data_IF_309687873337
#
_entry.id   IF_309687873337
#
_cell.length_a   1.000
_cell.length_b   1.000
_cell.length_c   1.000
_cell.angle_alpha   90.00
_cell.angle_beta   90.00
_cell.angle_gamma   90.00
#
_symmetry.space_group_name_H-M   'P 1'
#
loop_
_entity.id
_entity.type
_entity.pdbx_description
1 polymer ?
#
# COMPACT_ATOMS: atom_id res chain seq x y z
N UNK A 1 -22.09 -28.14 -4.53
CA UNK A 1 -20.77 -29.05 -4.75
C UNK A 1 -21.02 -30.69 -4.70
N UNK A 2 -22.31 -30.69 -4.09
CA UNK A 2 -22.74 -32.36 -3.23
C UNK A 2 -22.48 -33.58 -4.15
N UNK A 3 -23.26 -33.18 -5.75
CA UNK A 3 -23.12 -33.88 -6.43
C UNK A 3 -22.01 -33.77 -7.88
N UNK A 4 -21.12 -33.20 -7.75
CA UNK A 4 -20.18 -32.63 -8.59
C UNK A 4 -19.12 -34.05 -8.17
N UNK A 5 -18.28 -34.31 -9.53
CA UNK A 5 -17.32 -35.49 -9.55
C UNK A 5 -16.66 -34.38 -9.07
N UNK A 6 -14.94 -35.68 -8.38
CA UNK A 6 -14.19 -35.00 -7.55
C UNK A 6 -12.93 -33.99 -8.43
N UNK A 7 -13.02 -34.16 -9.84
CA UNK A 7 -12.23 -33.14 -10.41
C UNK A 7 -13.20 -31.90 -11.09
N UNK A 8 -14.31 -32.35 -10.92
CA UNK A 8 -15.28 -31.02 -11.17
C UNK A 8 -15.83 -29.71 -9.89
N UNK A 9 -15.53 -30.97 -8.60
CA UNK A 9 -15.32 -30.00 -7.15
C UNK A 9 -13.86 -29.31 -6.59
N UNK A 10 -12.91 -30.19 -7.36
CA UNK A 10 -11.90 -29.34 -7.17
C UNK A 10 -11.84 -27.97 -8.41
N UNK A 11 -12.18 -28.49 -9.33
CA UNK A 11 -12.06 -26.98 -10.69
C UNK A 11 -12.60 -26.30 -10.02
N UNK A 12 -14.03 -26.13 -9.35
CA UNK A 12 -14.68 -25.27 -8.82
C UNK A 12 -14.37 -24.54 -7.44
N UNK A 13 -13.69 -25.34 -6.95
CA UNK A 13 -12.75 -24.80 -5.57
C UNK A 13 -11.69 -23.69 -5.82
N UNK A 14 -10.93 -24.37 -6.86
CA UNK A 14 -9.92 -23.62 -7.47
C UNK A 14 -10.83 -21.93 -8.22
N UNK A 15 -11.44 -21.88 -8.90
CA UNK A 15 -12.19 -21.38 -9.51
C UNK A 15 -12.40 -20.20 -8.37
N UNK A 16 -13.14 -20.87 -7.42
CA UNK A 16 -13.88 -19.52 -6.07
C UNK A 16 -12.96 -19.10 -5.10
N UNK A 17 -11.70 -19.75 -4.86
CA UNK A 17 -10.84 -19.07 -4.13
C UNK A 17 -9.67 -18.22 -5.16
N UNK A 18 -9.71 -18.37 -6.45
CA UNK A 18 -8.88 -17.10 -7.44
C UNK A 18 -10.18 -15.97 -7.29
N UNK A 19 -11.68 -16.13 -7.70
CA UNK A 19 -11.99 -15.20 -7.50
C UNK A 19 -12.19 -14.44 -6.18
N UNK A 20 -12.20 -15.05 -5.24
CA UNK A 20 -12.02 -14.42 -4.23
C UNK A 20 -10.66 -13.70 -3.27
N UNK A 21 -9.60 -13.97 -4.11
CA UNK A 21 -8.03 -13.34 -3.72
C UNK A 21 -8.30 -12.57 -4.66
N UNK A 22 -8.83 -12.22 -6.10
CA UNK A 22 -9.28 -11.38 -6.78
C UNK A 22 -9.72 -10.15 -5.93
N UNK A 23 -11.10 -10.37 -5.54
CA UNK A 23 -12.07 -9.87 -5.25
C UNK A 23 -11.53 -9.28 -3.83
N UNK A 24 -10.82 -9.60 -3.03
CA UNK A 24 -10.15 -9.01 -1.87
C UNK A 24 -9.58 -8.04 -2.28
N UNK A 25 -8.34 -8.43 -3.20
CA UNK A 25 -7.30 -7.34 -3.60
C UNK A 25 -7.84 -6.29 -4.27
N UNK A 26 -8.57 -6.59 -5.46
CA UNK A 26 -9.13 -5.44 -5.84
C UNK A 26 -9.92 -4.63 -4.56
N UNK A 27 -10.68 -4.87 -4.14
CA UNK A 27 -11.62 -4.23 -3.48
C UNK A 27 -10.82 -3.77 -2.07
N UNK A 28 -9.74 -3.87 -1.68
CA UNK A 28 -8.59 -3.27 -0.76
C UNK A 28 -8.02 -1.91 -2.03
N UNK A 29 -8.11 -2.52 -2.83
CA UNK A 29 -7.47 -1.52 -4.20
C UNK A 29 -7.68 -0.28 -4.43
N UNK A 30 -9.17 0.00 -4.76
CA UNK A 30 -10.71 0.36 -5.36
C UNK A 30 -11.45 1.18 -3.87
N UNK A 31 -11.11 0.63 -2.26
CA UNK A 31 -11.29 1.74 -1.21
C UNK A 31 -12.70 1.18 -1.05
N UNK A 32 -13.56 -0.07 -1.60
CA UNK A 32 -14.67 -0.33 -1.36
C UNK A 32 -14.94 -1.92 -0.64
N UNK A 33 -15.85 -2.22 0.38
CA UNK A 33 -16.43 -3.82 0.37
C UNK A 33 -16.30 -4.98 -0.37
N UNK A 34 -15.14 -5.96 0.39
CA UNK A 34 -15.22 -6.99 -0.93
C UNK A 34 -16.83 -7.47 -0.98
N UNK A 35 -16.82 -8.22 -2.21
CA UNK A 35 -18.27 -9.05 -2.33
C UNK A 35 -18.61 -10.21 -2.50
N UNK A 36 -17.49 -11.15 -1.65
CA UNK A 36 -17.39 -12.07 -0.74
C UNK A 36 -17.07 -12.05 0.70
N UNK A 37 -18.10 -11.96 1.26
CA UNK A 37 -17.73 -11.97 3.06
C UNK A 37 -17.41 -12.82 4.10
N UNK A 38 -16.50 -13.06 4.22
CA UNK A 38 -15.76 -14.12 5.15
C UNK A 38 -16.78 -15.17 5.67
N UNK A 39 -17.86 -14.32 6.17
CA UNK A 39 -18.96 -14.84 6.89
C UNK A 39 -19.90 -16.11 6.08
N UNK A 40 -19.84 -15.27 5.05
CA UNK A 40 -20.76 -16.73 4.05
C UNK A 40 -20.53 -17.54 3.46
N UNK A 41 -18.63 -17.71 3.95
CA UNK A 41 -17.99 -18.58 3.28
C UNK A 41 -17.70 -19.95 3.85
N UNK A 42 -18.47 -21.03 3.32
CA UNK A 42 -18.70 -22.63 3.95
C UNK A 42 -17.73 -23.43 3.42
N UNK A 43 -16.87 -22.99 2.54
CA UNK A 43 -16.38 -23.90 1.64
C UNK A 43 -14.61 -24.41 2.39
N UNK A 44 -14.16 -25.45 2.45
CA UNK A 44 -13.12 -25.78 3.24
C UNK A 44 -11.20 -24.98 2.65
N UNK A 45 -10.93 -24.06 3.63
CA UNK A 45 -9.67 -23.12 3.02
C UNK A 45 -8.27 -24.46 2.48
N UNK A 46 -8.42 -25.87 2.83
CA UNK A 46 -7.30 -26.68 2.10
C UNK A 46 -8.32 -27.71 1.73
N UNK A 47 -7.94 -27.55 -0.05
CA UNK A 47 -8.51 -28.78 -0.96
C UNK A 47 -7.96 -30.14 -0.39
N UNK A 48 -8.72 -30.93 -0.10
CA UNK A 48 -8.11 -32.58 0.31
C UNK A 48 -7.36 -33.48 -1.07
N UNK A 49 -5.72 -32.75 -0.73
CA UNK A 49 -4.99 -33.79 -1.54
C UNK A 49 -4.43 -34.58 -1.04
N UNK A 50 -3.83 -35.87 -1.13
CA UNK A 50 -3.91 -36.73 -0.48
C UNK A 50 -2.15 -37.23 -0.95
N UNK A 51 -1.51 -36.56 -1.81
CA UNK A 51 0.00 -36.60 -2.04
C UNK A 51 0.32 -35.19 -2.23
N UNK A 52 1.69 -35.76 -1.83
CA UNK A 52 2.93 -34.84 -1.77
C UNK A 52 2.72 -33.53 -2.21
N UNK A 53 3.08 -32.32 -1.23
CA UNK A 53 2.71 -31.07 -1.62
C UNK A 53 3.36 -30.03 -3.11
N UNK A 54 2.51 -30.19 -3.67
CA UNK A 54 2.14 -29.60 -5.13
C UNK A 54 3.11 -28.07 -4.26
N UNK A 55 4.08 -27.51 -4.77
CA UNK A 55 4.19 -26.02 -4.57
C UNK A 55 3.68 -25.16 -4.64
N UNK A 56 2.74 -25.36 -5.96
CA UNK A 56 2.10 -24.29 -6.25
C UNK A 56 0.85 -24.27 -5.30
N UNK A 57 0.22 -25.58 -4.88
CA UNK A 57 -0.87 -25.70 -3.55
C UNK A 57 -0.50 -24.59 -2.66
N UNK A 58 0.48 -24.50 -2.16
CA UNK A 58 1.43 -24.49 -1.04
C UNK A 58 1.33 -22.57 -1.19
N UNK A 59 1.55 -22.25 -2.71
CA UNK A 59 1.48 -20.75 -3.22
C UNK A 59 0.14 -20.39 -2.99
N UNK A 60 -0.85 -21.27 -3.35
CA UNK A 60 -2.01 -20.81 -3.41
C UNK A 60 -2.83 -20.72 -2.44
N UNK A 61 -2.43 -21.69 -1.24
CA UNK A 61 -3.27 -21.84 0.21
C UNK A 61 -2.78 -20.50 0.75
N UNK A 62 -1.69 -19.74 0.66
CA UNK A 62 -0.76 -18.46 1.26
C UNK A 62 -1.84 -17.92 0.65
N UNK A 63 -2.11 -17.56 -0.58
CA UNK A 63 -2.57 -16.29 -1.29
C UNK A 63 -3.67 -16.05 -0.56
N UNK A 64 -4.59 -17.39 -0.20
CA UNK A 64 -6.01 -17.20 -0.08
C UNK A 64 -5.67 -16.49 1.30
N UNK A 65 -4.83 -16.78 2.20
CA UNK A 65 -4.55 -16.40 3.60
C UNK A 65 -3.97 -14.66 3.26
N UNK A 66 -3.65 -14.16 2.60
CA UNK A 66 -3.37 -13.33 2.27
C UNK A 66 -4.41 -12.24 1.78
N UNK A 67 -5.24 -12.50 1.39
CA UNK A 67 -6.19 -12.29 0.52
C UNK A 67 -7.65 -11.88 1.43
N UNK A 68 -7.35 -12.64 2.63
CA UNK A 68 -8.14 -12.51 3.79
C UNK A 68 -7.85 -11.51 4.70
N UNK A 69 -6.71 -11.65 4.87
CA UNK A 69 -5.67 -10.22 5.40
C UNK A 69 -6.45 -9.01 4.47
N UNK A 70 -5.87 -8.69 3.37
CA UNK A 70 -6.63 -7.52 2.47
C UNK A 70 -7.72 -7.12 2.49
N UNK A 71 -8.80 -8.46 3.14
CA UNK A 71 -10.33 -8.00 2.89
C UNK A 71 -10.42 -7.03 4.57
N UNK A 72 -9.58 -7.63 5.60
CA UNK A 72 -9.86 -7.70 6.84
C UNK A 72 -9.41 -6.06 7.21
N UNK A 73 -7.85 -5.67 6.42
CA UNK A 73 -7.08 -4.43 6.14
C UNK A 73 -8.03 -3.84 5.22
N UNK A 74 -8.68 -3.52 4.61
CA UNK A 74 -9.91 -2.27 4.25
C UNK A 74 -10.90 -2.16 5.37
N UNK A 75 -11.50 -3.70 5.62
CA UNK A 75 -12.84 -3.37 6.61
C UNK A 75 -12.18 -2.89 7.58
N UNK A 76 -11.22 -2.72 8.53
CA UNK A 76 -10.74 -2.60 9.34
C UNK A 76 -9.99 -1.39 10.15
N UNK A 77 -9.41 -1.13 8.89
CA UNK A 77 -8.38 0.46 8.78
C UNK A 77 -8.87 1.40 8.37
N UNK A 78 -9.72 0.53 6.73
CA UNK A 78 -9.56 2.16 5.96
C UNK A 78 -11.27 2.41 5.57
N UNK A 79 -12.13 1.34 5.49
CA UNK A 79 -13.94 1.35 5.72
C UNK A 79 -14.02 2.69 6.53
N UNK A 80 -14.86 3.31 5.93
CA UNK A 80 -15.54 4.45 6.86
C UNK A 80 -16.17 4.37 7.85
N UNK A 81 -16.30 2.97 8.45
CA UNK A 81 -16.85 2.35 9.35
C UNK A 81 -15.40 2.51 10.57
N UNK A 82 -14.56 1.86 9.86
CA UNK A 82 -13.19 1.92 10.89
C UNK A 82 -12.64 3.27 10.82
N UNK A 83 -12.98 4.24 9.94
CA UNK A 83 -12.27 5.58 10.28
C UNK A 83 -13.21 6.14 11.28
N UNK A 84 -14.44 5.99 11.79
CA UNK A 84 -15.39 6.02 12.51
C UNK A 84 -15.06 5.72 14.02
N UNK A 85 -14.10 4.34 13.89
CA UNK A 85 -13.67 3.94 15.36
C UNK A 85 -12.66 4.69 15.88
N UNK A 86 -12.51 4.71 17.46
CA UNK A 86 -11.24 5.42 18.03
C UNK A 86 -10.14 4.96 17.56
N UNK A 87 -8.74 6.09 17.39
CA UNK A 87 -7.76 5.46 17.16
C UNK A 87 -7.10 4.48 17.71
N UNK A 88 -7.15 4.53 19.35
CA UNK A 88 -6.82 3.12 19.73
C UNK A 88 -7.17 2.04 19.12
N UNK A 89 -8.63 1.89 18.75
CA UNK A 89 -9.16 0.46 18.65
C UNK A 89 -8.58 -0.11 17.07
N UNK A 90 -8.57 1.33 16.35
CA UNK A 90 -8.03 1.15 15.06
C UNK A 90 -6.64 0.45 14.90
N UNK A 91 -5.75 1.45 15.85
CA UNK A 91 -4.18 0.71 16.21
C UNK A 91 -4.09 -0.88 16.82
N UNK A 92 -5.07 -0.89 17.71
CA UNK A 92 -5.46 -2.30 17.95
C UNK A 92 -5.39 -3.40 16.97
N UNK A 93 -6.30 -2.71 15.75
CA UNK A 93 -6.82 -4.15 14.60
C UNK A 93 -5.09 -4.36 14.07
N UNK A 94 -4.36 -2.74 13.33
CA UNK A 94 -3.50 -2.76 12.99
C UNK A 94 -2.39 -3.99 13.66
N UNK A 95 -2.08 -3.69 14.67
CA UNK A 95 -1.03 -4.30 15.53
C UNK A 95 -1.27 -5.95 15.33
N UNK A 96 -2.92 -6.18 14.91
CA UNK A 96 -3.24 -7.97 15.24
C UNK A 96 -3.14 -8.18 13.50
N UNK A 97 -3.53 -7.21 12.71
CA UNK A 97 -2.93 -7.69 11.31
C UNK A 97 -1.56 -7.62 11.02
N UNK A 98 -0.69 -6.72 11.03
CA UNK A 98 0.77 -6.88 11.41
C UNK A 98 1.54 -7.98 11.71
N UNK A 99 0.84 -8.54 13.06
CA UNK A 99 1.47 -9.61 13.53
C UNK A 99 1.00 -10.88 12.86
N UNK A 100 -0.51 -10.85 12.06
CA UNK A 100 -0.44 -12.12 11.46
C UNK A 100 0.09 -12.37 9.99
N UNK A 101 0.15 -10.38 9.48
CA UNK A 101 1.44 -10.51 8.25
C UNK A 101 2.51 -10.86 8.37
N UNK A 102 3.16 -10.95 9.42
CA UNK A 102 4.45 -11.11 9.64
C UNK A 102 4.56 -12.72 9.59
N UNK A 103 3.65 -13.48 10.02
CA UNK A 103 3.64 -14.85 10.86
C UNK A 103 3.67 -15.30 9.00
N UNK A 104 2.94 -14.95 8.31
CA UNK A 104 2.85 -15.63 6.87
C UNK A 104 4.35 -15.05 6.30
N UNK A 105 4.71 -14.15 6.52
CA UNK A 105 6.03 -13.70 5.66
C UNK A 105 6.95 -14.90 6.53
N UNK A 106 7.04 -14.59 7.79
CA UNK A 106 8.40 -15.46 8.27
C UNK A 106 8.34 -17.16 8.13
N UNK A 107 6.51 -17.46 7.86
CA UNK A 107 6.60 -18.84 7.24
C UNK A 107 6.70 -19.15 5.79
N UNK A 108 6.70 -18.20 5.20
CA UNK A 108 7.19 -18.10 3.81
C UNK A 108 8.68 -18.39 3.69
N UNK A 109 9.59 -17.64 4.75
CA UNK A 109 10.85 -18.01 4.43
C UNK A 109 11.36 -19.03 5.30
N UNK A 110 10.91 -19.70 6.24
CA UNK A 110 11.25 -20.99 6.81
C UNK A 110 10.64 -22.26 5.86
N UNK A 111 9.27 -22.19 5.20
CA UNK A 111 9.23 -22.98 4.52
C UNK A 111 10.79 -22.95 2.63
N UNK A 112 10.99 -22.17 2.77
CA UNK A 112 12.01 -22.21 1.67
C UNK A 112 13.84 -23.13 2.88
N UNK A 113 13.64 -22.46 3.53
CA UNK A 113 14.54 -22.90 4.59
C UNK A 113 14.91 -24.40 4.19
N UNK A 114 13.51 -24.56 5.13
CA UNK A 114 13.62 -26.42 5.44
C UNK A 114 13.05 -27.32 4.44
N UNK A 115 12.59 -26.81 2.88
CA UNK A 115 12.15 -27.76 2.02
C UNK A 115 13.67 -28.11 1.56
N UNK A 116 14.47 -27.63 1.70
CA UNK A 116 16.16 -27.40 0.41
C UNK A 116 15.26 -27.08 -0.89
N UNK A 117 14.05 -27.19 -1.10
CA UNK A 117 13.63 -26.53 -2.20
C UNK A 117 14.10 -24.82 -1.99
N UNK A 118 15.25 -24.49 -2.68
CA UNK A 118 15.23 -23.75 -3.60
C UNK A 118 14.83 -24.03 -4.61
N UNK A 119 13.40 -23.16 -4.72
CA UNK A 119 12.73 -22.66 -5.88
C UNK A 119 14.43 -22.12 -6.64
N UNK A 120 14.83 -23.59 -7.29
CA UNK A 120 15.69 -22.85 -7.61
C UNK A 120 16.12 -21.55 -8.52
N UNK A 121 17.45 -21.43 -8.42
CA UNK A 121 18.14 -20.41 -9.42
C UNK A 121 17.74 -21.05 -10.81
N UNK A 122 17.84 -22.29 -10.57
CA UNK A 122 17.19 -23.11 -12.67
C UNK A 122 15.88 -22.39 -12.64
N UNK A 123 14.69 -22.09 -11.70
CA UNK A 123 13.50 -22.17 -12.51
C UNK A 123 13.12 -20.44 -12.27
N UNK A 124 13.50 -19.69 -12.79
CA UNK A 124 13.57 -18.23 -13.12
C UNK A 124 11.51 -17.67 -12.71
N UNK A 125 11.08 -18.57 -12.81
CA UNK A 125 9.43 -18.47 -13.00
C UNK A 125 9.19 -18.59 -11.31
N UNK A 126 9.39 -19.47 -10.56
CA UNK A 126 8.72 -19.82 -9.50
C UNK A 126 9.59 -18.56 -8.59
N UNK A 127 10.80 -18.43 -9.06
CA UNK A 127 11.59 -17.43 -8.55
C UNK A 127 11.06 -15.96 -8.11
N UNK A 128 10.41 -15.63 -10.00
CA UNK A 128 9.60 -14.25 -9.88
C UNK A 128 8.77 -14.36 -8.86
N UNK A 129 7.67 -15.64 -8.98
CA UNK A 129 6.29 -15.20 -8.10
C UNK A 129 6.61 -15.32 -6.76
N UNK A 130 7.92 -16.16 -6.36
CA UNK A 130 7.92 -16.05 -4.60
C UNK A 130 8.10 -14.39 -4.38
N UNK A 131 9.25 -13.80 -5.23
CA UNK A 131 9.86 -12.44 -5.19
C UNK A 131 8.38 -11.43 -5.05
N UNK A 132 7.70 -12.02 -6.08
CA UNK A 132 6.27 -10.95 -5.75
C UNK A 132 5.31 -11.05 -5.09
N UNK A 133 5.36 -12.54 -4.20
CA UNK A 133 4.75 -12.57 -3.30
C UNK A 133 5.41 -11.80 -2.35
N UNK A 134 6.80 -11.81 -2.09
CA UNK A 134 7.44 -11.68 -0.87
C UNK A 134 7.06 -9.11 -0.87
N UNK A 135 7.46 -8.59 -2.14
CA UNK A 135 6.63 -7.58 -2.14
C UNK A 135 5.46 -7.47 -2.18
N UNK A 136 4.38 -8.21 -2.57
CA UNK A 136 3.02 -7.92 -2.07
C UNK A 136 2.96 -7.81 -0.92
N UNK A 137 3.34 -8.62 -0.09
CA UNK A 137 3.31 -8.98 1.50
C UNK A 137 3.86 -8.09 2.33
N UNK A 138 4.43 -7.45 1.97
CA UNK A 138 5.56 -6.46 2.90
C UNK A 138 4.88 -4.89 2.34
N UNK A 139 4.41 -4.91 1.20
CA UNK A 139 3.62 -3.69 1.00
C UNK A 139 2.57 -3.33 1.50
N UNK A 140 1.68 -4.78 1.53
CA UNK A 140 0.40 -4.98 2.65
C UNK A 140 1.04 -4.60 4.28
N UNK A 141 1.72 -4.95 4.49
CA UNK A 141 2.50 -5.09 5.92
C UNK A 141 3.05 -3.37 6.12
N UNK A 142 3.61 -2.12 5.16
CA UNK A 142 3.67 -1.01 4.78
C UNK A 142 2.12 -0.22 5.17
N UNK A 143 1.34 -0.78 4.26
CA UNK A 143 -0.25 -0.25 4.35
C UNK A 143 -0.79 -0.44 5.63
N UNK A 144 -0.59 -1.59 6.47
CA UNK A 144 -1.10 -2.36 7.94
C UNK A 144 -0.33 -0.89 8.48
N UNK A 145 0.42 -1.24 9.08
CA UNK A 145 1.78 -0.29 9.92
C UNK A 145 1.57 1.90 9.69
N UNK A 146 1.05 2.13 8.20
CA UNK A 146 0.62 2.99 7.93
C UNK A 146 -0.35 3.53 8.34
N UNK A 147 -1.50 2.90 9.10
CA UNK A 147 -2.58 2.95 9.34
C UNK A 147 -2.84 3.24 11.09
N UNK A 148 -1.35 2.99 11.45
CA UNK A 148 -0.65 3.15 13.16
C UNK A 148 -0.51 4.89 13.19
N UNK A 149 -1.33 4.94 14.30
CA UNK A 149 -1.16 6.35 14.73
C UNK A 149 0.18 6.49 15.58
N UNK A 150 1.22 7.48 15.44
CA UNK A 150 2.14 7.76 16.06
C UNK A 150 1.77 8.66 17.15
N UNK A 151 3.13 8.47 18.25
CA UNK A 151 3.20 9.29 19.51
C UNK A 151 3.19 10.95 19.04
N UNK A 152 2.76 11.53 19.92
CA UNK A 152 2.91 13.33 20.02
C UNK A 152 4.39 13.54 19.92
N UNK A 153 5.37 12.90 20.88
CA UNK A 153 6.49 12.98 21.21
C UNK A 153 7.30 12.11 20.19
N UNK A 154 6.83 11.47 18.74
CA UNK A 154 7.71 11.12 17.82
C UNK A 154 7.75 11.94 16.39
N UNK A 155 8.87 12.23 15.99
CA UNK A 155 8.95 13.56 15.08
C UNK A 155 9.10 13.20 13.50
N UNK A 156 8.39 11.96 13.24
CA UNK A 156 8.23 11.29 12.30
C UNK A 156 6.41 11.08 11.57
N UNK A 157 6.39 11.45 10.45
CA UNK A 157 4.64 11.24 10.24
C UNK A 157 4.98 9.89 10.09
N UNK A 158 5.78 8.73 10.53
CA UNK A 158 5.20 7.36 10.50
C UNK A 158 6.25 6.32 11.35
N UNK A 159 4.99 5.71 11.88
CA UNK A 159 6.19 4.46 12.73
C UNK A 159 7.11 4.18 11.66
N UNK A 160 8.42 3.69 12.85
CA UNK A 160 9.30 3.21 12.43
C UNK A 160 9.38 1.65 12.00
N UNK A 161 8.21 0.41 12.13
CA UNK A 161 8.10 -0.47 11.21
C UNK A 161 7.14 -0.12 9.52
N UNK A 162 6.77 0.98 9.97
CA UNK A 162 6.12 1.58 8.50
C UNK A 162 7.67 2.03 7.07
N UNK A 163 8.52 2.38 8.06
CA UNK A 163 9.30 2.84 6.84
C UNK A 163 10.24 1.63 6.68
N UNK A 164 10.95 0.54 7.71
CA UNK A 164 11.50 -0.28 7.83
C UNK A 164 10.73 -1.71 6.82
N UNK A 165 9.55 -1.75 6.47
CA UNK A 165 8.87 -2.27 5.67
C UNK A 165 8.63 -2.19 4.56
N UNK A 166 8.26 -0.40 4.09
CA UNK A 166 8.65 -0.34 2.87
C UNK A 166 9.98 -0.41 2.26
N UNK A 167 11.07 -0.20 3.31
CA UNK A 167 12.53 -0.37 2.45
C UNK A 167 12.53 -1.70 2.48
N UNK A 168 11.83 -2.53 3.00
CA UNK A 168 12.31 -4.38 2.83
C UNK A 168 11.26 -4.49 1.15
N UNK A 169 10.60 -3.88 1.34
CA UNK A 169 9.40 -3.92 0.05
C UNK A 169 10.43 -4.01 -1.38
N UNK A 170 11.02 -2.34 -0.81
CA UNK A 170 11.51 -1.50 -1.82
C UNK A 170 13.02 -3.13 -2.37
N UNK A 171 13.79 -3.46 -1.44
CA UNK A 171 14.68 -3.83 -1.65
C UNK A 171 14.69 -5.39 -2.14
N UNK A 172 13.28 -6.19 -1.39
CA UNK A 172 12.49 -7.50 -2.48
C UNK A 172 12.32 -7.16 -3.86
N UNK A 173 11.79 -5.96 -3.98
CA UNK A 173 11.58 -5.49 -5.79
C UNK A 173 12.83 -5.51 -6.54
N UNK A 174 13.85 -4.57 -6.12
CA UNK A 174 15.18 -4.95 -6.57
C UNK A 174 15.49 -6.58 -6.61
N UNK A 175 15.83 -6.97 -6.05
CA UNK A 175 16.19 -8.82 -6.18
C UNK A 175 15.13 -9.21 -7.23
N UNK A 176 13.88 -9.03 -7.32
CA UNK A 176 13.09 -9.35 -8.49
C UNK A 176 13.98 -8.68 -9.69
N UNK A 177 13.50 -7.48 -10.06
CA UNK A 177 14.32 -6.70 -11.07
C UNK A 177 15.71 -7.29 -11.69
N UNK A 178 16.10 -7.85 -10.96
CA UNK A 178 17.62 -8.44 -11.13
C UNK A 178 17.63 -9.54 -12.23
N UNK A 179 16.57 -10.56 -11.57
CA UNK A 179 15.95 -11.74 -12.47
C UNK A 179 15.17 -11.57 -13.20
N UNK A 180 14.21 -10.48 -13.47
CA UNK A 180 13.10 -10.57 -14.11
C UNK A 180 13.53 -9.88 -15.75
N UNK A 181 14.98 -9.76 -16.25
CA UNK A 181 15.46 -10.23 -17.78
C UNK A 181 15.32 -11.55 -18.13
N UNK A 182 15.43 -12.56 -17.31
CA UNK A 182 15.43 -13.49 -17.67
C UNK A 182 14.00 -14.52 -17.92
N UNK A 183 12.71 -13.62 -17.97
CA UNK A 183 11.90 -13.98 -18.28
C UNK A 183 11.08 -13.78 -19.66
N UNK A 184 9.94 -14.27 -19.91
CA UNK A 184 8.82 -13.80 -21.19
C UNK A 184 8.58 -12.60 -20.62
N UNK A 185 7.75 -11.54 -21.45
CA UNK A 185 7.06 -10.41 -21.47
C UNK A 185 5.93 -10.26 -20.90
N UNK A 186 5.16 -11.37 -20.78
CA UNK A 186 4.29 -11.56 -20.23
C UNK A 186 4.28 -12.44 -18.68
N UNK A 187 5.42 -12.72 -18.20
CA UNK A 187 5.76 -13.03 -16.70
C UNK A 187 6.12 -11.54 -15.97
N UNK A 188 6.96 -11.15 -17.17
CA UNK A 188 7.49 -9.40 -16.65
C UNK A 188 5.70 -8.40 -16.41
N UNK A 189 4.97 -8.56 -17.35
CA UNK A 189 3.94 -8.13 -17.55
C UNK A 189 2.40 -8.26 -16.05
N UNK A 190 2.66 -9.83 -15.76
CA UNK A 190 2.26 -9.87 -14.36
C UNK A 190 2.84 -10.03 -13.45
N UNK A 191 3.95 -9.42 -13.26
CA UNK A 191 4.78 -9.01 -11.96
C UNK A 191 4.39 -7.47 -12.12
N UNK A 192 4.62 -6.78 -13.09
CA UNK A 192 4.20 -5.67 -13.03
C UNK A 192 2.58 -5.23 -12.32
N UNK A 193 1.77 -5.91 -13.23
CA UNK A 193 0.34 -5.78 -12.49
C UNK A 193 -0.29 -6.53 -10.94
N UNK A 194 0.21 -7.63 -11.03
CA UNK A 194 0.02 -8.36 -9.16
C UNK A 194 0.83 -7.42 -8.31
N UNK A 195 2.32 -6.64 -8.62
CA UNK A 195 3.23 -6.35 -7.69
C UNK A 195 3.01 -5.29 -7.78
N UNK A 196 3.09 -4.26 -8.23
CA UNK A 196 3.33 -2.96 -8.95
C UNK A 196 2.24 -2.20 -8.64
N UNK A 197 1.13 -2.75 -9.28
CA UNK A 197 0.10 -1.99 -9.92
C UNK A 197 -0.79 -2.27 -9.05
N UNK A 198 -1.52 -3.43 -7.71
CA UNK A 198 -1.71 -3.99 -7.16
C UNK A 198 -2.80 -2.94 -6.45
N UNK A 199 -2.17 -2.24 -5.70
CA UNK A 199 -2.13 -0.33 -4.99
C UNK A 199 -1.27 0.35 -5.60
N UNK A 200 -1.19 1.39 -5.43
CA UNK A 200 -0.09 2.78 -5.61
C UNK A 200 0.97 2.28 -5.02
N UNK A 201 2.02 1.68 -5.48
CA UNK A 201 3.26 1.21 -4.78
C UNK A 201 3.13 1.82 -3.20
N UNK A 202 2.29 1.58 -2.08
CA UNK A 202 2.86 2.11 -1.07
C UNK A 202 3.87 2.00 -0.36
N UNK A 203 4.86 1.44 -0.48
CA UNK A 203 6.32 1.24 0.10
C UNK A 203 6.79 2.34 -0.95
N UNK A 204 6.44 3.33 -1.87
CA UNK A 204 7.05 4.35 -2.55
C UNK A 204 6.62 5.30 -2.36
N UNK A 205 5.47 5.62 -1.44
CA UNK A 205 4.57 6.89 -1.31
C UNK A 205 5.48 7.23 0.25
N UNK A 206 5.40 5.95 0.96
CA UNK A 206 6.10 6.17 2.40
C UNK A 206 7.49 6.65 2.28
N UNK A 207 8.51 5.85 1.78
CA UNK A 207 9.30 6.58 1.58
C UNK A 207 9.85 7.89 1.10
N UNK A 208 9.03 8.29 -0.22
CA UNK A 208 8.58 9.32 -0.54
C UNK A 208 8.98 10.56 0.28
N UNK A 209 7.34 10.23 1.60
CA UNK A 209 7.38 11.10 2.88
C UNK A 209 8.21 11.24 3.55
N UNK A 210 8.91 10.17 3.92
CA UNK A 210 10.11 10.25 4.83
C UNK A 210 11.63 10.46 4.28
N UNK A 211 11.65 11.13 2.53
CA UNK A 211 12.38 11.64 2.71
C UNK A 211 12.34 13.33 2.53
N UNK A 212 11.07 13.41 2.52
CA UNK A 212 10.43 14.69 2.90
C UNK A 212 11.05 15.14 4.40
N UNK A 213 10.49 14.65 4.99
CA UNK A 213 10.72 14.56 6.78
C UNK A 213 12.03 14.81 7.02
N UNK A 214 12.90 13.56 6.78
CA UNK A 214 14.06 13.08 7.22
C UNK A 214 15.32 13.85 6.57
N UNK A 215 15.17 14.12 5.41
CA UNK A 215 15.85 14.41 4.60
C UNK A 215 16.95 13.33 4.00
N UNK A 216 16.61 11.82 4.40
CA UNK A 216 17.31 10.76 3.93
C UNK A 216 17.88 10.38 2.87
N UNK A 217 19.12 10.78 2.59
CA UNK A 217 19.75 11.00 1.15
C UNK A 217 19.77 9.05 0.39
N UNK A 218 19.75 8.01 1.52
CA UNK A 218 19.55 6.59 1.44
C UNK A 218 18.01 6.72 0.48
N UNK A 219 17.71 6.69 1.23
CA UNK A 219 15.83 6.40 1.27
C UNK A 219 15.53 7.65 -0.29
N UNK A 220 16.63 8.71 -0.72
CA UNK A 220 16.15 9.29 -1.66
C UNK A 220 16.84 8.28 -3.23
N UNK A 221 18.28 7.70 -2.89
CA UNK A 221 17.98 6.72 -3.53
C UNK A 221 17.71 5.77 -4.00
N UNK A 222 16.99 4.98 -3.17
CA UNK A 222 16.29 3.99 -3.21
C UNK A 222 14.78 4.38 -4.13
N UNK A 223 14.36 5.32 -3.98
CA UNK A 223 13.39 6.31 -5.10
C UNK A 223 13.74 6.02 -6.16
N UNK A 224 15.25 6.43 -6.62
CA UNK A 224 15.58 7.06 -7.60
C UNK A 224 15.65 5.62 -8.25
N UNK A 225 16.05 4.34 -7.91
CA UNK A 225 16.78 3.01 -7.89
C UNK A 225 15.31 2.62 -8.52
N UNK A 226 14.60 2.42 -7.97
CA UNK A 226 12.67 2.22 -8.12
C UNK A 226 12.56 2.38 -9.33
N UNK A 227 12.36 3.59 -9.87
CA UNK A 227 12.05 4.25 -10.86
C UNK A 227 12.92 3.83 -12.02
N UNK A 228 13.95 3.81 -12.22
CA UNK A 228 15.32 3.14 -12.83
C UNK A 228 14.87 1.79 -13.27
N UNK A 229 14.63 0.93 -12.22
CA UNK A 229 14.03 -0.30 -11.73
C UNK A 229 13.11 -0.78 -13.00
N UNK A 230 12.00 0.11 -13.42
CA UNK A 230 10.26 -0.29 -13.70
C UNK A 230 10.37 0.50 -15.46
N UNK A 231 11.59 1.10 -15.78
CA UNK A 231 11.65 1.78 -17.02
C UNK A 231 11.85 0.73 -17.89
N UNK A 232 11.97 -0.56 -18.05
CA UNK A 232 11.96 -1.96 -19.01
C UNK A 232 11.03 -2.16 -18.94
N UNK A 233 9.78 -1.99 -18.04
CA UNK A 233 8.77 -2.75 -18.26
C UNK A 233 7.63 -1.52 -18.61
N UNK A 234 7.80 -0.24 -18.95
CA UNK A 234 7.13 1.01 -19.73
C UNK A 234 6.16 0.21 -21.04
N UNK A 235 7.47 -0.22 -21.69
CA UNK A 235 6.96 -0.84 -23.43
C UNK A 235 5.73 -1.69 -23.13
N UNK A 236 5.86 -2.02 -22.05
CA UNK A 236 4.51 -3.64 -21.73
C UNK A 236 3.59 -3.31 -21.16
N UNK A 237 3.16 -1.97 -20.27
CA UNK A 237 2.18 -1.54 -19.83
C UNK A 237 1.92 -0.04 -19.33
N UNK A 238 1.17 0.51 -20.53
CA UNK A 238 0.60 1.94 -20.22
C UNK A 238 1.01 2.46 -18.90
N UNK A 239 -0.08 1.55 -18.32
CA UNK A 239 -0.36 1.75 -16.87
C UNK A 239 0.88 1.84 -16.33
N UNK A 240 1.79 0.87 -16.46
CA UNK A 240 3.62 1.05 -15.74
C UNK A 240 3.90 1.96 -15.91
N UNK A 241 3.49 2.48 -17.50
CA UNK A 241 4.50 3.82 -18.31
C UNK A 241 4.23 4.95 -17.57
N UNK A 242 2.81 5.60 -17.03
CA UNK A 242 2.06 6.18 -16.67
C UNK A 242 2.38 6.17 -15.24
N UNK A 243 2.67 4.85 -14.29
CA UNK A 243 3.36 4.81 -13.08
C UNK A 243 4.46 5.26 -12.87
N UNK A 244 5.67 5.06 -13.80
CA UNK A 244 6.96 5.24 -13.68
C UNK A 244 6.98 7.03 -14.24
N UNK A 245 6.23 7.83 -14.70
CA UNK A 245 6.13 9.16 -14.80
C UNK A 245 5.81 9.89 -13.54
N UNK A 246 5.21 8.84 -12.88
CA UNK A 246 4.25 9.47 -11.72
C UNK A 246 5.60 9.99 -10.79
N UNK A 247 6.21 8.17 -10.75
CA UNK A 247 7.18 8.29 -9.52
C UNK A 247 8.17 9.02 -10.11
N UNK A 248 8.70 9.14 -10.77
CA UNK A 248 9.89 10.19 -11.57
C UNK A 248 9.78 11.36 -11.20
N UNK A 249 8.60 11.75 -11.51
CA UNK A 249 7.65 13.23 -11.27
C UNK A 249 8.17 13.79 -9.32
N UNK A 250 7.92 12.53 -8.86
CA UNK A 250 8.13 12.62 -6.83
C UNK A 250 9.22 11.88 -6.68
N UNK A 251 10.10 11.58 -7.24
CA UNK A 251 11.82 11.95 -7.37
C UNK A 251 12.16 13.04 -7.22
N UNK A 252 11.73 14.08 -8.93
CA UNK A 252 12.07 15.05 -8.69
C UNK A 252 11.65 16.46 -7.89
N UNK A 253 10.45 16.61 -7.30
CA UNK A 253 10.01 16.89 -6.40
C UNK A 253 10.86 16.72 -5.09
N UNK A 254 11.40 15.41 -4.44
CA UNK A 254 12.09 15.11 -3.09
C UNK A 254 13.48 16.00 -3.52
N UNK A 255 14.19 16.22 -4.83
CA UNK A 255 15.59 16.36 -4.89
C UNK A 255 15.53 17.72 -4.97
N UNK A 256 14.70 18.40 -5.23
CA UNK A 256 14.08 20.02 -5.12
C UNK A 256 14.01 20.25 -3.76
N UNK A 257 12.99 19.84 -2.83
CA UNK A 257 12.78 20.25 -1.53
C UNK A 257 14.16 19.54 -0.79
N UNK A 258 14.79 18.60 -0.87
CA UNK A 258 15.94 18.42 -0.39
C UNK A 258 16.89 19.65 -0.67
N UNK A 259 17.73 19.70 -1.75
CA UNK A 259 18.40 21.18 -2.17
C UNK A 259 17.90 22.39 -1.57
N UNK A 260 16.06 22.61 -1.51
CA UNK A 260 15.73 23.60 -1.33
C UNK A 260 15.76 24.02 0.50
N UNK A 261 15.77 22.90 1.41
CA UNK A 261 15.96 22.78 2.41
C UNK A 261 17.42 22.76 3.25
N UNK A 262 18.72 22.09 1.90
CA UNK A 262 20.13 22.15 2.44
C UNK A 262 20.05 24.06 2.29
N UNK A 263 19.65 24.75 0.98
CA UNK A 263 20.14 25.74 0.66
C UNK A 263 19.91 27.13 1.72
N UNK A 264 18.04 26.73 2.15
CA UNK A 264 17.64 27.59 2.91
C UNK A 264 18.31 27.46 4.34
N UNK A 265 19.15 26.34 4.93
CA UNK A 265 19.55 26.33 5.98
C UNK A 265 20.81 27.59 5.80
N UNK A 266 21.30 27.92 4.93
CA UNK A 266 22.37 28.74 4.25
C UNK A 266 21.88 29.99 4.34
N UNK A 267 20.81 30.37 3.63
CA UNK A 267 20.10 31.77 3.35
C UNK A 267 18.52 31.64 4.06
N UNK A 268 18.51 33.13 4.70
CA UNK A 268 17.53 33.25 5.20
C UNK A 268 16.34 33.63 4.53
N UNK A 269 16.46 33.33 2.99
CA UNK A 269 15.42 34.23 2.16
C UNK A 269 14.60 33.05 1.38
N UNK A 270 15.34 31.51 1.23
CA UNK A 270 14.49 30.68 0.50
C UNK A 270 13.64 29.99 1.49
N UNK A 271 12.79 30.26 2.80
CA UNK A 271 11.76 29.76 3.46
C UNK A 271 10.50 29.31 2.75
N UNK A 272 10.20 30.05 1.54
CA UNK A 272 9.16 30.17 0.65
C UNK A 272 9.00 29.15 -0.17
N UNK A 273 9.54 28.51 -0.64
CA UNK A 273 8.91 27.52 -1.36
C UNK A 273 9.08 26.18 -1.26
N UNK A 274 9.76 25.64 -0.03
CA UNK A 274 9.63 24.57 0.77
C UNK A 274 7.98 24.46 1.73
N UNK A 275 7.56 25.59 1.86
CA UNK A 275 6.48 25.71 2.93
C UNK A 275 5.41 25.69 1.83
N UNK A 276 5.44 26.38 0.37
CA UNK A 276 4.48 25.46 -0.21
C UNK A 276 4.28 24.67 -0.83
N UNK A 277 5.33 23.67 -1.48
CA UNK A 277 5.27 22.58 -1.62
C UNK A 277 4.92 21.56 -0.29
N UNK A 278 5.15 21.96 1.34
CA UNK A 278 4.20 21.27 2.01
C UNK A 278 2.98 21.52 2.18
N UNK A 279 2.58 22.70 1.54
CA UNK A 279 1.11 22.86 1.59
C UNK A 279 0.48 22.14 0.81
N UNK A 280 0.85 22.09 -0.53
CA UNK A 280 0.30 21.23 -1.89
C UNK A 280 0.52 19.37 -0.88
N UNK A 281 1.83 18.99 -0.46
CA UNK A 281 1.79 17.44 -0.08
C UNK A 281 0.69 17.49 1.01
N UNK A 282 0.27 18.80 2.07
CA UNK A 282 -1.15 18.13 3.05
C UNK A 282 -2.07 18.62 2.72
N UNK A 283 -2.50 19.16 1.71
CA UNK A 283 -3.74 18.76 0.46
C UNK A 283 -4.38 17.44 -0.17
N UNK A 284 -2.81 16.65 -0.62
CA UNK A 284 -3.48 14.96 -1.13
C UNK A 284 -2.89 14.62 0.13
N UNK A 285 -3.01 14.82 1.26
CA UNK A 285 -2.39 13.37 2.83
C UNK A 285 -0.92 12.92 2.64
N UNK A 286 -0.13 13.39 1.71
CA UNK A 286 1.42 13.22 1.48
C UNK A 286 2.40 14.13 2.50
N UNK A 287 2.15 15.00 3.52
CA UNK A 287 2.60 16.12 4.13
C UNK A 287 2.92 15.10 5.38
N UNK A 288 4.40 15.96 5.79
CA UNK A 288 5.16 15.38 7.10
C UNK A 288 4.38 15.96 8.03
N UNK A 289 4.30 15.20 9.05
CA UNK A 289 3.81 16.22 10.51
C UNK A 289 4.38 17.19 10.62
N UNK A 290 3.76 18.35 10.81
CA UNK A 290 4.32 19.59 11.28
C UNK A 290 4.21 19.77 12.64
N UNK A 291 5.65 20.10 12.76
CA UNK A 291 5.62 20.30 14.74
C UNK A 291 5.07 21.65 14.72
N UNK A 292 4.89 22.64 13.34
CA UNK A 292 4.74 24.04 13.79
C UNK A 292 2.82 23.48 13.94
N UNK A 293 2.46 23.62 14.93
CA UNK A 293 1.14 23.93 16.12
C UNK A 293 1.09 24.75 15.05
N UNK A 294 -0.26 25.53 14.07
CA UNK A 294 -1.21 26.79 13.40
C UNK A 294 -1.15 27.31 14.90
N UNK A 295 -0.09 28.85 14.97
CA UNK A 295 0.05 29.97 15.78
C UNK A 295 -0.60 31.00 15.20
N UNK A 296 -1.27 31.05 14.01
CA UNK A 296 -1.99 31.73 13.03
C UNK A 296 -3.48 31.45 12.70
N UNK A 297 -3.91 30.05 13.18
CA UNK A 297 -5.21 29.98 12.72
C UNK A 297 -6.40 31.43 13.57
N UNK A 298 -6.35 32.12 14.20
CA UNK A 298 -7.22 33.22 15.07
C UNK A 298 -7.37 34.06 14.40
N UNK A 299 -6.83 34.61 12.91
CA UNK A 299 -6.85 35.89 12.09
C UNK A 299 -7.68 35.56 10.83
N UNK A 300 -8.67 35.22 10.57
CA UNK A 300 -10.32 35.97 10.32
C UNK A 300 -11.73 34.89 10.57
N UNK A 301 -12.03 35.86 11.53
CA UNK A 301 -13.25 36.10 11.81
C UNK A 301 -13.63 37.52 11.85
N UNK A 302 -13.94 38.47 10.59
CA UNK A 302 -14.59 39.60 10.84
C UNK A 302 -16.07 39.53 11.12
N UNK A 303 -15.96 40.25 12.20
CA UNK A 303 -17.30 40.54 12.60
C UNK A 303 -18.46 40.21 11.92
N UNK A 304 -19.31 39.33 12.63
CA UNK A 304 -21.22 38.92 12.45
C UNK A 304 -21.43 39.52 13.97
N UNK A 305 -21.54 40.45 15.14
CA UNK A 305 -22.06 40.12 16.18
C UNK A 305 -23.95 39.56 15.95
N UNK A 306 -24.47 38.54 16.85
CA UNK A 306 -25.70 38.78 17.62
C UNK A 306 -25.77 37.59 18.63
N UNK A 307 -25.73 38.96 19.79
CA UNK A 307 -25.99 38.58 20.96
C UNK A 307 -26.79 37.03 20.97
N UNK A 308 -26.62 36.60 22.25
CA UNK A 308 -27.54 35.16 22.39
C UNK A 308 -26.95 34.75 24.33
N UNK A 309 -27.62 34.85 25.21
CA UNK A 309 -26.97 34.63 26.61
C UNK A 309 -26.47 32.95 26.72
N UNK A 310 -25.44 33.05 27.06
CA UNK A 310 -25.19 31.69 28.25
C UNK A 310 -25.74 30.71 28.93
N UNK A 311 -25.28 29.21 28.72
CA UNK A 311 -25.16 28.33 29.80
C UNK A 311 -23.84 27.71 29.77
N UNK A 312 -23.25 27.26 31.17
CA UNK A 312 -21.77 27.03 31.24
C UNK A 312 -21.87 25.24 31.28
N UNK A 313 -21.48 24.66 30.27
CA UNK A 313 -21.31 23.59 30.14
C UNK A 313 -19.56 22.99 30.49
N UNK A 314 -19.69 22.44 31.39
CA UNK A 314 -18.57 21.85 32.24
C UNK A 314 -18.20 20.44 31.45
N UNK A 315 -17.22 19.54 31.34
CA UNK A 315 -16.72 18.24 31.33
C UNK A 315 -15.97 18.06 29.73
N UNK A 316 -14.65 17.79 30.05
CA UNK A 316 -14.02 16.85 29.26
C UNK A 316 -13.55 16.90 27.10
N UNK A 317 -12.67 18.81 27.46
CA UNK A 317 -12.16 18.67 26.46
C UNK A 317 -10.57 18.60 26.67
N UNK A 318 -10.21 17.27 26.54
CA UNK A 318 -8.98 16.89 26.35
C UNK A 318 -8.71 15.58 25.00
N UNK A 319 -8.14 15.55 24.08
CA UNK A 319 -7.71 14.77 22.95
C UNK A 319 -8.37 14.49 21.94
N UNK A 320 -9.51 15.28 21.54
CA UNK A 320 -10.41 14.82 20.37
C UNK A 320 -10.00 15.84 19.09
N UNK A 321 -9.07 16.74 19.13
CA UNK A 321 -8.72 17.35 17.98
C UNK A 321 -7.48 16.96 17.02
N UNK A 322 -6.96 16.42 18.31
CA UNK A 322 -5.83 15.01 17.43
C UNK A 322 -6.19 14.08 16.91
N UNK A 323 -6.92 13.42 17.43
CA UNK A 323 -7.24 12.08 16.45
C UNK A 323 -8.47 12.50 15.57
N UNK A 324 -8.64 13.76 15.52
CA UNK A 324 -10.05 14.19 14.55
C UNK A 324 -9.01 14.44 13.34
N UNK A 325 -7.69 15.48 13.20
CA UNK A 325 -6.79 15.42 12.73
C UNK A 325 -5.84 14.35 11.79
N UNK A 326 -5.71 13.64 12.47
CA UNK A 326 -4.69 11.77 12.32
C UNK A 326 -5.92 11.24 11.57
N UNK A 327 -7.50 11.23 11.99
CA UNK A 327 -8.11 10.97 10.25
C UNK A 327 -8.43 11.23 9.18
N UNK A 328 -8.52 12.52 9.58
CA UNK A 328 -8.77 13.28 8.23
C UNK A 328 -7.48 13.35 7.05
N UNK A 329 -5.99 13.05 8.08
CA UNK A 329 -5.04 12.69 7.18
C UNK A 329 -5.01 11.28 6.66
N UNK A 330 -5.30 10.58 7.32
CA UNK A 330 -5.29 9.32 6.72
C UNK A 330 -6.68 8.83 5.89
N UNK A 331 -7.72 9.33 6.00
CA UNK A 331 -8.76 9.47 5.25
C UNK A 331 -8.25 10.17 3.45
N UNK A 332 -7.81 11.10 3.92
CA UNK A 332 -7.24 12.08 2.76
C UNK A 332 -6.69 11.53 1.52
N UNK A 333 -5.30 10.78 2.46
CA UNK A 333 -4.21 10.14 2.21
C UNK A 333 -4.77 8.73 1.13
N UNK A 334 -5.84 8.00 1.75
CA UNK A 334 -6.21 6.79 1.14
C UNK A 334 -7.05 7.17 0.03
N UNK A 335 -7.82 8.04 0.52
CA UNK A 335 -8.76 8.48 -1.01
C UNK A 335 -7.86 9.52 -1.95
N UNK A 336 -6.82 10.16 -1.67
CA UNK A 336 -5.93 10.60 -2.99
C UNK A 336 -4.92 9.33 -3.71
N UNK A 337 -4.66 8.29 -2.73
CA UNK A 337 -4.03 6.94 -3.50
C UNK A 337 -5.09 6.65 -4.28
N UNK A 338 -6.40 6.04 -3.98
CA UNK A 338 -7.43 5.93 -5.08
C UNK A 338 -7.28 6.32 -6.24
N UNK A 339 -7.58 7.76 -6.06
CA UNK A 339 -7.51 8.57 -7.64
C UNK A 339 -6.26 8.45 -7.99
N UNK A 340 -4.97 8.45 -7.59
CA UNK A 340 -4.32 7.92 -8.08
C UNK A 340 -3.88 7.04 -9.10
N UNK A 341 -5.12 5.87 -8.91
CA UNK A 341 -4.77 4.81 -9.52
C UNK A 341 -5.88 5.09 -10.68
N UNK A 342 -7.37 5.70 -9.82
CA UNK A 342 -8.05 6.01 -11.43
C UNK A 342 -6.84 6.88 -12.41
N UNK A 343 -6.51 7.23 -12.49
CA UNK A 343 -5.65 8.10 -13.20
C UNK A 343 -4.83 6.88 -14.03
N UNK A 344 -3.96 6.25 -13.45
CA UNK A 344 -3.31 5.26 -14.08
C UNK A 344 -4.01 4.13 -15.18
N UNK A 345 -5.57 4.48 -14.84
CA UNK A 345 -6.38 3.62 -15.15
C UNK A 345 -7.48 4.02 -16.52
N UNK A 346 -7.60 4.87 -16.49
CA UNK A 346 -8.56 5.98 -17.15
C UNK A 346 -8.24 5.81 -19.19
N UNK A 347 -6.79 4.85 -19.30
CA UNK A 347 -6.91 4.56 -20.48
C UNK A 347 -7.22 3.27 -21.07
N UNK A 348 -8.09 2.47 -19.97
CA UNK A 348 -8.15 1.33 -20.50
C UNK A 348 -9.58 0.87 -21.10
N UNK A 349 -9.99 2.53 -21.28
CA UNK A 349 -11.29 2.36 -22.09
C UNK A 349 -10.74 2.65 -24.24
N UNK A 350 -9.20 2.29 -24.26
CA UNK A 350 -9.20 2.75 -25.65
C UNK A 350 -8.47 1.26 -25.78
N UNK A 351 -9.06 -0.47 -25.33
CA UNK A 351 -8.95 -1.33 -25.95
C UNK A 351 -9.34 -1.67 -27.30
N UNK A 352 -8.58 -1.77 -28.32
CA UNK A 352 -8.72 -2.16 -29.42
C UNK A 352 -10.10 -3.05 -30.05
N UNK A 353 -11.17 -2.66 -30.87
CA UNK A 353 -12.11 -4.13 -30.99
C UNK A 353 -11.59 -5.02 -31.18
N UNK A 354 -10.43 -5.66 -32.00
CA UNK A 354 -10.30 -6.29 -32.87
C UNK A 354 -9.71 -7.41 -31.87
N UNK A 355 -9.65 -7.54 -30.69
CA UNK A 355 -8.90 -8.49 -29.81
C UNK A 355 -10.25 -9.28 -29.22
N UNK A 356 -11.74 -9.01 -30.02
CA UNK A 356 -12.66 -10.24 -29.30
C UNK A 356 -12.66 -11.34 -30.27
N UNK A 357 -12.27 -11.64 -30.95
CA UNK A 357 -12.49 -12.54 -31.95
C UNK A 357 -11.55 -13.73 -32.11
N UNK A 358 -10.59 -13.89 -30.77
CA UNK A 358 -9.94 -15.40 -30.28
C UNK A 358 -10.01 -15.63 -28.87
N UNK A 359 -11.17 -15.55 -28.29
CA UNK A 359 -11.59 -16.99 -27.16
C UNK A 359 -12.03 -18.13 -27.71
#
# INVERSE_FOLDING_TARGET
>A
MRYDSPDSRESKLHLFWSIYILDKALSLRLGRTSAMPDHDISLPHKPSTGHVPDPWISIFLRWIDVAKIQGEVYDRLFSPAALSEPARERASHAGRLASKMQQIIAESSKACFLTGFEFDEKSPFLYIIRKSDEVNNLAILTLIYRATPTSETWPFAFVAECVDSARAAMDSHHECMARLKLVSDTLKCSYAHWTVLQTPFVPFIVIFCHVIDASDFGDLRRLEDFVRSIECLCPLSQAVAKLHYLCQTLVLLAQLYIKAKVQGQEDQTLPFAGQEVGRYLASIGLAPHSPYKDCNSQQQMVDAETSTMGLPREGSDYDDSGAMSERMQLDTWFSGNLSLMALLEDDLVQLDPEIRTSW
#
